data_IF_868299886674
#
_entry.id   IF_868299886674
#
_cell.length_a   1.000
_cell.length_b   1.000
_cell.length_c   1.000
_cell.angle_alpha   90.00
_cell.angle_beta   90.00
_cell.angle_gamma   90.00
#
_symmetry.space_group_name_H-M   'P 1'
#
loop_
_entity.id
_entity.type
_entity.pdbx_description
1 polymer ?
#
# COMPACT_ATOMS: atom_id res chain seq x y z
N UNK A 1 -13.47 38.91 -19.76
CA UNK A 1 -13.09 37.90 -20.81
C UNK A 1 -14.49 37.54 -21.26
N UNK A 2 -14.78 38.13 -22.26
CA UNK A 2 -16.25 36.85 -22.88
C UNK A 2 -15.67 36.05 -23.95
N UNK A 3 -15.50 34.84 -23.86
CA UNK A 3 -16.05 34.42 -25.18
C UNK A 3 -17.69 34.60 -26.00
N UNK A 4 -17.42 34.79 -27.29
CA UNK A 4 -18.47 34.12 -28.15
C UNK A 4 -18.11 33.31 -28.78
N UNK A 5 -18.77 31.96 -28.42
CA UNK A 5 -18.31 31.09 -29.40
C UNK A 5 -19.93 30.96 -30.30
N UNK A 6 -19.90 31.27 -31.92
CA UNK A 6 -20.96 30.89 -32.91
C UNK A 6 -20.37 29.54 -34.05
N UNK A 7 -21.62 28.55 -33.21
CA UNK A 7 -21.54 27.46 -33.73
C UNK A 7 -22.40 27.30 -34.81
N UNK A 8 -22.40 27.48 -36.51
CA UNK A 8 -22.59 26.90 -37.35
C UNK A 8 -22.90 25.72 -38.11
N UNK A 9 -23.99 24.66 -37.47
CA UNK A 9 -24.16 23.47 -38.09
C UNK A 9 -25.14 23.48 -38.67
N UNK A 10 -24.73 23.56 -40.09
CA UNK A 10 -25.34 23.73 -41.59
C UNK A 10 -25.65 21.75 -41.84
N UNK A 11 -27.03 21.46 -41.57
CA UNK A 11 -27.16 20.14 -42.07
C UNK A 11 -28.33 20.45 -43.09
N UNK A 12 -28.01 19.35 -44.12
CA UNK A 12 -28.90 19.05 -45.03
C UNK A 12 -29.72 17.49 -44.72
N UNK A 13 -30.88 17.34 -44.78
CA UNK A 13 -31.53 16.09 -44.35
C UNK A 13 -31.45 15.05 -45.46
N UNK A 14 -30.03 14.24 -45.43
CA UNK A 14 -30.41 12.67 -46.14
C UNK A 14 -29.25 12.53 -45.80
N UNK A 15 -29.09 11.14 -44.55
CA UNK A 15 -27.53 10.64 -44.48
C UNK A 15 -26.49 11.35 -43.82
N UNK A 16 -26.58 11.25 -42.51
CA UNK A 16 -25.75 11.80 -42.16
C UNK A 16 -24.30 10.86 -41.77
N UNK A 17 -23.24 11.90 -42.98
CA UNK A 17 -21.73 11.80 -42.22
C UNK A 17 -21.14 12.82 -42.14
N UNK A 18 -20.58 13.01 -41.13
CA UNK A 18 -20.11 14.72 -40.20
C UNK A 18 -18.94 14.34 -40.80
N UNK A 19 -18.57 14.92 -42.02
CA UNK A 19 -17.42 14.94 -43.04
C UNK A 19 -16.40 15.98 -42.05
N UNK A 20 -16.93 17.03 -41.31
CA UNK A 20 -15.85 18.00 -40.81
C UNK A 20 -16.74 19.06 -39.91
N UNK A 21 -15.50 18.79 -38.92
CA UNK A 21 -15.60 19.86 -37.74
C UNK A 21 -14.99 21.33 -37.80
N UNK A 22 -15.36 22.27 -38.21
CA UNK A 22 -14.54 22.92 -38.11
C UNK A 22 -15.30 24.45 -37.18
N UNK A 23 -14.21 24.44 -35.92
CA UNK A 23 -13.86 25.59 -34.89
C UNK A 23 -12.93 26.72 -34.92
N UNK A 24 -14.16 27.73 -35.42
CA UNK A 24 -13.14 29.04 -35.97
C UNK A 24 -12.75 30.06 -34.48
N UNK A 25 -12.10 30.33 -33.93
CA UNK A 25 -11.45 31.86 -32.94
C UNK A 25 -10.62 32.58 -33.50
N UNK A 26 -11.59 34.08 -33.02
CA UNK A 26 -10.70 35.38 -33.74
C UNK A 26 -9.57 35.64 -32.15
N UNK A 27 -8.72 35.83 -32.30
CA UNK A 27 -7.91 36.37 -31.10
C UNK A 27 -8.00 38.01 -30.82
N UNK A 28 -7.87 38.56 -29.48
CA UNK A 28 -7.91 39.49 -28.99
C UNK A 28 -7.25 40.53 -29.86
N UNK A 29 -5.59 40.38 -31.22
CA UNK A 29 -5.46 41.25 -31.92
C UNK A 29 -5.99 40.82 -33.53
N UNK A 30 -7.48 40.63 -33.84
CA UNK A 30 -8.34 40.51 -34.56
C UNK A 30 -7.76 39.30 -35.66
N UNK A 31 -6.93 38.46 -35.29
CA UNK A 31 -5.97 36.95 -36.13
C UNK A 31 -7.44 35.95 -35.91
N UNK A 32 -7.74 35.21 -37.00
CA UNK A 32 -8.53 34.14 -37.50
C UNK A 32 -8.01 33.07 -37.18
N UNK A 33 -7.90 32.18 -36.31
CA UNK A 33 -7.63 30.69 -36.27
C UNK A 33 -8.49 29.69 -36.59
N UNK A 34 -8.21 28.79 -37.36
CA UNK A 34 -9.12 27.37 -37.44
C UNK A 34 -8.70 26.17 -36.92
N UNK A 35 -9.59 25.44 -36.20
CA UNK A 35 -9.01 24.00 -35.94
C UNK A 35 -9.83 23.35 -36.97
N UNK A 36 -9.11 22.73 -37.96
CA UNK A 36 -9.36 21.45 -38.71
C UNK A 36 -8.74 20.24 -38.20
N UNK A 37 -10.36 19.21 -37.89
CA UNK A 37 -10.01 17.91 -37.74
C UNK A 37 -10.44 17.11 -38.62
N UNK A 38 -10.01 16.83 -39.94
CA UNK A 38 -10.02 15.92 -40.65
C UNK A 38 -10.26 14.86 -40.11
N UNK A 39 -11.25 13.96 -40.14
CA UNK A 39 -11.81 12.19 -40.03
C UNK A 39 -11.27 11.49 -41.51
N UNK A 40 -10.16 10.86 -41.35
CA UNK A 40 -9.50 10.45 -42.58
C UNK A 40 -10.85 9.34 -42.66
N UNK A 41 -11.59 8.94 -44.00
CA UNK A 41 -12.28 7.87 -44.65
C UNK A 41 -11.35 6.80 -44.49
N UNK A 42 -11.88 5.76 -44.14
CA UNK A 42 -11.41 4.32 -43.75
C UNK A 42 -13.20 3.46 -43.40
N UNK A 43 -13.32 2.74 -44.65
CA UNK A 43 -14.67 1.82 -44.43
C UNK A 43 -14.38 1.00 -43.14
N UNK A 44 -15.23 0.64 -42.57
CA UNK A 44 -15.81 -0.15 -41.10
C UNK A 44 -15.94 0.44 -40.22
N UNK A 45 -16.54 0.99 -39.20
CA UNK A 45 -16.65 0.98 -38.04
C UNK A 45 -16.70 0.05 -37.51
N UNK A 46 -15.83 -0.77 -36.51
CA UNK A 46 -15.86 -0.89 -35.27
C UNK A 46 -15.46 0.02 -34.30
N UNK A 47 -16.63 0.00 -33.58
CA UNK A 47 -16.52 1.01 -32.12
C UNK A 47 -14.85 0.71 -31.82
N UNK A 48 -14.02 1.45 -31.64
CA UNK A 48 -12.96 1.56 -31.07
C UNK A 48 -12.93 3.08 -30.86
N UNK A 49 -13.02 3.07 -29.16
CA UNK A 49 -13.26 4.44 -28.63
C UNK A 49 -11.91 5.46 -29.31
N UNK A 50 -12.56 6.63 -29.75
CA UNK A 50 -11.62 8.16 -30.05
C UNK A 50 -10.60 8.21 -28.60
N UNK A 51 -9.59 7.15 -28.77
CA UNK A 51 -8.04 8.27 -27.89
C UNK A 51 -8.02 9.36 -28.40
N UNK A 52 -8.72 10.60 -27.91
CA UNK A 52 -7.87 11.39 -27.35
C UNK A 52 -6.93 11.70 -26.98
N UNK A 53 -5.53 10.96 -27.55
CA UNK A 53 -4.12 11.04 -27.11
C UNK A 53 -3.48 12.26 -27.74
N UNK A 54 -3.51 13.18 -27.41
CA UNK A 54 -2.78 13.91 -27.24
C UNK A 54 -1.36 13.47 -26.79
N UNK A 55 -0.52 13.30 -27.85
CA UNK A 55 0.88 12.61 -27.34
C UNK A 55 1.59 13.68 -26.95
N UNK A 56 2.37 13.62 -25.76
CA UNK A 56 3.28 14.58 -24.91
C UNK A 56 3.81 15.24 -26.16
N UNK A 57 4.71 14.36 -27.26
CA UNK A 57 5.49 14.84 -28.33
C UNK A 57 5.02 15.82 -28.99
N UNK A 58 3.53 15.94 -29.53
CA UNK A 58 2.92 17.16 -30.30
C UNK A 58 2.45 18.27 -29.31
N UNK A 59 2.09 18.18 -28.12
CA UNK A 59 2.50 19.51 -27.12
C UNK A 59 3.41 19.99 -26.87
N UNK A 60 4.70 19.35 -26.84
CA UNK A 60 6.32 19.47 -27.13
C UNK A 60 6.49 19.95 -28.18
N UNK A 61 6.61 20.02 -29.47
CA UNK A 61 6.29 20.97 -30.72
C UNK A 61 5.61 21.93 -30.48
N UNK A 62 4.79 21.90 -30.34
CA UNK A 62 3.73 23.14 -30.28
C UNK A 62 4.20 24.25 -29.12
N UNK A 63 4.45 23.94 -28.04
CA UNK A 63 5.67 24.82 -27.09
C UNK A 63 6.19 24.88 -27.63
N UNK A 64 7.71 24.41 -28.09
CA UNK A 64 8.81 24.58 -28.84
C UNK A 64 8.84 25.49 -29.87
N UNK A 65 7.76 25.65 -30.63
CA UNK A 65 7.42 26.86 -31.56
C UNK A 65 7.20 28.13 -30.91
N UNK A 66 6.84 27.74 -29.83
CA UNK A 66 5.72 29.73 -28.87
C UNK A 66 6.42 29.65 -27.88
N UNK A 67 7.56 29.12 -27.41
CA UNK A 67 8.26 29.44 -26.21
C UNK A 67 9.55 29.31 -26.39
N UNK A 68 11.04 29.91 -25.94
CA UNK A 68 12.05 29.29 -25.74
C UNK A 68 12.45 29.37 -24.48
N UNK A 69 13.99 28.71 -24.10
CA UNK A 69 14.86 28.90 -22.93
C UNK A 69 13.96 27.98 -22.13
N UNK A 70 13.90 28.93 -20.43
CA UNK A 70 13.64 28.24 -19.14
C UNK A 70 11.64 27.58 -19.46
N UNK A 71 11.26 28.32 -19.90
CA UNK A 71 9.98 28.40 -19.67
C UNK A 71 9.19 27.01 -20.67
N UNK A 72 9.76 26.69 -21.83
CA UNK A 72 9.68 25.02 -22.23
C UNK A 72 10.04 24.22 -21.32
N UNK A 73 10.86 24.51 -21.11
CA UNK A 73 11.65 23.37 -19.55
C UNK A 73 10.47 22.97 -18.55
N UNK A 74 10.52 24.11 -17.78
CA UNK A 74 9.34 24.07 -17.01
C UNK A 74 8.07 24.02 -17.05
N UNK A 75 7.45 23.61 -18.39
CA UNK A 75 6.28 23.43 -18.36
C UNK A 75 6.25 21.94 -19.13
N UNK A 76 6.88 21.94 -19.65
CA UNK A 76 7.36 20.13 -19.93
C UNK A 76 7.71 19.36 -18.99
N UNK A 77 8.41 19.88 -17.93
CA UNK A 77 8.84 19.06 -16.66
C UNK A 77 7.25 19.22 -15.71
N UNK A 78 6.61 20.16 -15.40
CA UNK A 78 5.26 20.38 -15.21
C UNK A 78 4.64 18.66 -15.32
N UNK A 79 4.54 18.80 -16.82
CA UNK A 79 3.34 17.89 -16.79
C UNK A 79 4.35 16.33 -17.17
N UNK A 80 5.37 16.01 -16.83
CA UNK A 80 6.06 15.12 -16.62
C UNK A 80 5.81 14.73 -15.10
N UNK A 81 5.79 15.18 -14.22
CA UNK A 81 5.88 14.89 -12.64
C UNK A 81 4.99 14.57 -12.35
N UNK A 82 3.66 14.33 -12.85
CA UNK A 82 2.47 13.36 -12.59
C UNK A 82 1.64 12.96 -14.16
N UNK A 83 1.51 11.54 -14.17
CA UNK A 83 1.21 11.15 -15.02
C UNK A 83 -0.42 10.41 -14.64
N UNK A 84 -1.35 10.22 -15.08
CA UNK A 84 -2.11 10.09 -14.76
C UNK A 84 -3.13 8.45 -15.19
N UNK A 85 -3.55 7.70 -14.66
CA UNK A 85 -3.44 6.56 -15.02
C UNK A 85 -4.94 6.73 -16.26
N UNK A 86 -5.68 7.52 -15.92
CA UNK A 86 -6.25 7.85 -16.66
C UNK A 86 -6.17 8.08 -18.19
N UNK A 87 -5.26 8.86 -18.25
CA UNK A 87 -4.27 8.85 -19.64
C UNK A 87 -4.18 7.50 -20.30
N UNK A 88 -4.34 6.28 -19.79
CA UNK A 88 -4.09 4.94 -20.35
C UNK A 88 -5.27 4.49 -20.49
N UNK A 89 -6.57 5.17 -20.60
CA UNK A 89 -8.15 4.54 -20.12
C UNK A 89 -8.50 4.14 -19.10
N UNK A 90 -7.92 4.02 -17.91
CA UNK A 90 -8.31 3.60 -16.55
C UNK A 90 -8.97 4.75 -16.24
N UNK A 91 -10.76 4.45 -15.91
CA UNK A 91 -11.11 5.84 -15.56
C UNK A 91 -11.69 5.36 -14.36
N UNK A 92 -11.79 4.81 -13.81
CA UNK A 92 -12.08 4.05 -12.35
C UNK A 92 -14.02 4.19 -12.29
N UNK A 93 -14.35 3.47 -13.12
CA UNK A 93 -16.00 3.19 -13.03
C UNK A 93 -16.51 1.77 -12.71
N UNK A 94 -15.30 1.12 -11.96
CA UNK A 94 -15.62 -0.56 -11.40
C UNK A 94 -15.52 -1.44 -12.61
N UNK A 95 -15.29 -1.10 -14.02
CA UNK A 95 -14.82 -2.17 -14.68
C UNK A 95 -13.43 -2.90 -14.65
N UNK A 96 -13.20 -3.59 -14.69
CA UNK A 96 -11.70 -4.71 -14.98
C UNK A 96 -10.86 -3.32 -15.77
N UNK A 97 -10.01 -2.99 -15.18
CA UNK A 97 -8.80 -1.90 -15.61
C UNK A 97 -7.50 -2.45 -15.68
N UNK A 98 -7.36 -3.86 -15.31
CA UNK A 98 -6.37 -4.64 -15.02
C UNK A 98 -4.92 -4.21 -16.65
N UNK A 99 -4.94 -4.14 -17.47
CA UNK A 99 -4.79 -4.11 -18.63
C UNK A 99 -3.83 -2.16 -19.02
N UNK A 100 -4.72 -1.60 -18.49
CA UNK A 100 -4.63 0.18 -18.50
C UNK A 100 -3.57 0.09 -16.89
N UNK A 101 -3.86 -0.28 -16.10
CA UNK A 101 -3.47 -0.31 -14.87
C UNK A 101 -1.39 -0.74 -15.45
N UNK A 102 -1.83 -1.65 -15.90
CA UNK A 102 -0.48 -2.40 -16.04
C UNK A 102 0.69 -1.70 -16.69
N UNK A 103 -0.07 -1.16 -18.50
CA UNK A 103 0.44 -0.48 -18.96
C UNK A 103 0.37 0.78 -18.28
N UNK A 104 0.40 1.74 -17.65
CA UNK A 104 0.59 2.68 -17.12
C UNK A 104 1.36 2.50 -16.42
N UNK A 105 1.47 1.69 -15.05
CA UNK A 105 2.81 1.26 -14.34
C UNK A 105 4.29 0.90 -15.18
N UNK A 106 3.87 0.46 -16.23
CA UNK A 106 5.24 -0.29 -16.84
C UNK A 106 5.55 1.40 -17.96
N UNK A 107 5.21 2.04 -17.95
CA UNK A 107 5.04 3.25 -18.35
C UNK A 107 5.81 4.13 -17.54
N UNK A 108 5.08 4.07 -15.83
CA UNK A 108 6.38 5.06 -14.79
C UNK A 108 7.21 4.10 -14.70
N UNK A 109 7.51 3.14 -14.50
CA UNK A 109 8.78 2.30 -14.12
C UNK A 109 9.75 2.76 -14.32
N UNK A 110 10.14 3.12 -15.27
CA UNK A 110 11.70 4.03 -16.10
C UNK A 110 11.83 5.04 -15.62
N UNK A 111 10.63 5.91 -15.26
CA UNK A 111 10.85 7.70 -15.25
C UNK A 111 11.15 7.79 -13.61
N UNK A 112 10.79 6.96 -12.86
CA UNK A 112 10.65 7.00 -11.12
C UNK A 112 10.09 8.43 -10.55
N UNK A 113 9.19 8.95 -11.75
CA UNK A 113 8.18 9.66 -11.17
C UNK A 113 6.65 9.34 -10.64
N UNK A 114 5.86 9.97 -10.59
CA UNK A 114 4.49 9.91 -9.44
C UNK A 114 3.46 9.54 -10.65
N UNK A 115 3.04 7.95 -10.38
CA UNK A 115 2.01 7.64 -11.07
C UNK A 115 0.96 7.66 -9.99
N UNK A 116 -0.01 8.84 -10.50
CA UNK A 116 -1.56 9.01 -10.04
C UNK A 116 -2.58 8.07 -10.60
N UNK A 117 -2.74 7.85 -9.39
CA UNK A 117 -4.18 6.79 -9.83
C UNK A 117 -5.26 7.94 -9.19
N UNK A 118 -6.22 8.67 -9.95
CA UNK A 118 -7.37 9.72 -9.91
C UNK A 118 -8.22 8.84 -8.62
N UNK A 119 -9.15 9.43 -8.07
CA UNK A 119 -10.53 9.01 -7.33
C UNK A 119 -11.09 7.76 -8.55
N UNK A 120 -11.52 7.09 -7.82
CA UNK A 120 -12.19 5.96 -8.79
C UNK A 120 -12.34 4.58 -8.19
N UNK A 121 -12.90 3.68 -8.37
CA UNK A 121 -12.88 2.21 -8.53
C UNK A 121 -11.87 1.50 -9.33
N UNK A 122 -11.24 1.06 -9.26
CA UNK A 122 -10.87 0.58 -10.51
C UNK A 122 -10.97 -1.33 -10.66
N UNK A 123 -11.27 -1.90 -11.13
CA UNK A 123 -11.53 -3.43 -11.01
C UNK A 123 -10.26 -4.11 -11.21
N UNK A 124 -9.60 -4.87 -10.73
CA UNK A 124 -8.27 -5.73 -11.00
C UNK A 124 -8.61 -7.54 -10.92
N UNK A 125 -8.13 -7.97 -12.05
CA UNK A 125 -8.97 -9.43 -12.30
C UNK A 125 -7.05 -10.27 -12.04
N UNK A 126 -5.86 -9.90 -12.35
CA UNK A 126 -4.82 -9.87 -12.36
C UNK A 126 -3.72 -9.12 -11.63
N UNK A 127 -2.59 -9.76 -11.36
CA UNK A 127 -1.75 -8.94 -10.25
C UNK A 127 -1.14 -7.70 -11.20
N UNK A 128 -1.11 -6.79 -9.98
CA UNK A 128 -0.71 -5.20 -10.83
C UNK A 128 0.94 -5.61 -10.18
N UNK A 129 1.90 -5.55 -11.36
CA UNK A 129 3.26 -5.54 -11.00
C UNK A 129 4.20 -3.85 -11.07
N UNK A 130 4.16 -3.61 -9.83
CA UNK A 130 5.52 -2.17 -10.15
C UNK A 130 6.99 -3.06 -9.79
N UNK A 131 7.61 -3.37 -10.72
CA UNK A 131 9.05 -3.85 -10.53
C UNK A 131 9.77 -2.62 -10.42
N UNK A 132 10.10 -1.97 -9.62
CA UNK A 132 11.75 -0.99 -10.07
C UNK A 132 12.72 -1.83 -9.85
N UNK A 133 13.16 -3.12 -9.66
CA UNK A 133 14.48 -4.18 -9.15
C UNK A 133 14.82 -4.41 -11.08
N UNK A 134 16.33 -3.76 -10.98
CA UNK A 134 17.01 -3.63 -12.52
C UNK A 134 16.78 -2.76 -12.90
N UNK A 135 16.00 -1.63 -13.00
CA UNK A 135 15.83 -0.41 -13.78
C UNK A 135 16.93 0.03 -13.49
N UNK A 136 17.99 0.53 -14.62
CA UNK A 136 18.83 1.14 -14.52
C UNK A 136 18.63 2.48 -14.69
N UNK A 137 18.92 3.39 -13.92
CA UNK A 137 18.99 4.72 -13.38
C UNK A 137 18.23 5.65 -15.01
N UNK A 138 17.14 6.60 -14.90
CA UNK A 138 16.75 7.28 -15.93
C UNK A 138 18.13 8.00 -16.92
N UNK A 139 18.32 8.01 -18.04
CA UNK A 139 18.75 8.25 -18.85
C UNK A 139 19.63 9.24 -18.26
N UNK A 140 21.19 10.12 -18.23
CA UNK A 140 21.70 10.79 -17.38
C UNK A 140 21.87 11.28 -16.47
N UNK A 141 21.40 10.24 -15.42
CA UNK A 141 21.80 10.47 -13.66
C UNK A 141 23.00 9.63 -13.62
N UNK A 142 24.11 9.96 -13.53
CA UNK A 142 25.57 9.74 -12.64
C UNK A 142 25.09 8.43 -11.89
N UNK A 143 25.77 6.82 -12.11
CA UNK A 143 25.64 5.74 -11.33
C UNK A 143 25.90 5.72 -9.87
N UNK A 144 26.91 7.19 -9.52
CA UNK A 144 27.53 6.89 -8.17
C UNK A 144 27.02 7.89 -7.25
N UNK A 145 25.52 7.76 -7.78
CA UNK A 145 24.28 8.26 -6.46
C UNK A 145 23.67 7.41 -6.07
N UNK A 146 23.84 6.33 -5.46
CA UNK A 146 23.31 4.86 -5.25
C UNK A 146 22.33 5.30 -4.36
N UNK A 147 22.30 6.15 -3.42
CA UNK A 147 21.64 6.11 -2.45
C UNK A 147 20.27 7.35 -2.31
N UNK A 148 20.01 8.03 -3.48
CA UNK A 148 19.12 9.02 -3.40
C UNK A 148 17.78 8.67 -4.24
N UNK A 149 18.26 7.68 -5.40
CA UNK A 149 16.82 7.52 -6.32
C UNK A 149 15.38 7.28 -5.82
N UNK A 150 14.68 7.98 -6.43
CA UNK A 150 13.29 8.15 -6.50
C UNK A 150 12.86 6.90 -7.49
N UNK A 151 11.99 5.71 -7.18
CA UNK A 151 11.87 4.94 -7.37
C UNK A 151 10.38 5.40 -8.25
N UNK A 152 9.45 4.71 -8.77
CA UNK A 152 8.11 5.06 -9.08
C UNK A 152 6.88 5.12 -7.66
N UNK A 153 6.35 6.41 -8.04
CA UNK A 153 5.65 6.42 -6.61
C UNK A 153 4.05 5.96 -7.24
N UNK A 154 3.44 5.70 -6.16
CA UNK A 154 1.60 5.77 -6.44
C UNK A 154 1.06 6.49 -5.27
N UNK A 155 0.29 7.03 -5.92
CA UNK A 155 -0.34 8.17 -5.48
C UNK A 155 -1.74 8.23 -5.93
N UNK A 156 -2.58 8.09 -5.13
CA UNK A 156 -4.41 8.11 -5.24
C UNK A 156 -4.77 9.60 -4.46
N UNK A 157 -5.90 9.94 -5.04
CA UNK A 157 -6.55 10.91 -3.97
C UNK A 157 -7.02 10.82 -2.81
N UNK A 158 -6.72 9.38 -2.11
CA UNK A 158 -6.91 9.55 -0.60
C UNK A 158 -7.63 8.02 -0.43
N UNK A 159 -7.53 7.44 0.94
CA UNK A 159 -7.82 5.80 0.91
C UNK A 159 -9.44 5.86 1.21
N UNK A 160 -10.45 5.64 0.71
CA UNK A 160 -11.69 5.29 0.33
C UNK A 160 -11.92 6.41 -0.95
N UNK A 161 -11.20 7.03 -1.40
CA UNK A 161 -11.48 7.55 -2.73
C UNK A 161 -10.93 7.16 -4.16
N UNK A 162 -9.86 6.39 -3.95
CA UNK A 162 -8.96 5.63 -4.85
C UNK A 162 -8.86 4.46 -4.51
N UNK A 163 -9.64 3.57 -5.01
CA UNK A 163 -9.70 1.98 -4.81
C UNK A 163 -10.16 0.86 -6.04
N UNK A 164 -8.69 0.56 -5.70
CA UNK A 164 -8.17 -0.94 -6.48
C UNK A 164 -8.72 -2.06 -6.29
N UNK A 165 -10.03 -2.45 -6.83
CA UNK A 165 -10.83 -3.81 -6.62
C UNK A 165 -10.64 -4.92 -6.52
N UNK A 166 -9.89 -5.96 -6.32
CA UNK A 166 -9.36 -6.98 -6.37
C UNK A 166 -10.39 -8.53 -6.49
N UNK A 167 -10.35 -8.76 -7.98
CA UNK A 167 -11.49 -9.89 -8.43
C UNK A 167 -10.94 -11.52 -8.53
N UNK A 168 -11.37 -12.04 -8.03
CA UNK A 168 -10.63 -13.26 -7.72
C UNK A 168 -9.30 -13.73 -6.87
N UNK A 169 -9.23 -14.88 -6.68
CA UNK A 169 -8.07 -14.89 -5.83
C UNK A 169 -5.98 -15.10 -6.27
N UNK A 170 -6.27 -13.39 -5.97
CA UNK A 170 -5.03 -12.73 -6.79
C UNK A 170 -4.26 -11.68 -5.84
N UNK A 171 -3.15 -11.86 -5.99
CA UNK A 171 -2.45 -10.50 -5.67
C UNK A 171 -2.96 -9.43 -6.45
N UNK A 172 -3.38 -8.55 -5.23
CA UNK A 172 -3.72 -7.35 -6.24
C UNK A 172 -2.26 -6.48 -6.72
N UNK A 173 -1.36 -5.96 -5.89
CA UNK A 173 -0.61 -5.04 -6.08
C UNK A 173 0.59 -5.78 -5.56
N UNK A 174 1.93 -6.04 -6.53
CA UNK A 174 3.04 -6.98 -6.15
C UNK A 174 4.10 -5.47 -6.57
N UNK A 175 4.79 -4.87 -5.68
CA UNK A 175 5.90 -3.91 -5.51
C UNK A 175 6.44 -4.70 -5.11
N UNK A 176 8.12 -4.19 -6.01
CA UNK A 176 9.39 -4.74 -5.80
C UNK A 176 10.05 -3.51 -6.08
N UNK A 177 11.42 -2.75 -5.40
CA UNK A 177 11.98 -1.90 -5.65
C UNK A 177 14.03 -2.15 -5.79
N UNK A 178 14.08 -2.82 -4.99
CA UNK A 178 15.30 -3.54 -4.79
C UNK A 178 16.07 -2.32 -4.01
N UNK A 179 17.09 -1.47 -4.40
CA UNK A 179 18.25 -0.63 -3.87
C UNK A 179 17.11 0.66 -4.09
N UNK A 180 16.29 0.94 -3.87
CA UNK A 180 15.22 2.10 -4.23
C UNK A 180 14.23 2.73 -3.08
N UNK A 181 14.27 3.91 -2.93
CA UNK A 181 13.43 5.18 -2.16
C UNK A 181 12.13 5.05 -3.23
N UNK A 182 10.42 4.70 -2.53
CA UNK A 182 9.88 5.30 -3.16
C UNK A 182 8.65 5.42 -1.71
N UNK A 183 7.37 6.47 -2.17
CA UNK A 183 6.72 6.62 -1.25
C UNK A 183 5.63 6.06 -2.05
N UNK A 184 4.57 5.08 -1.42
CA UNK A 184 3.37 4.65 -1.83
C UNK A 184 2.27 5.44 -1.41
N UNK A 185 0.62 5.99 -1.65
CA UNK A 185 -0.24 7.01 -0.84
C UNK A 185 -1.69 6.65 -1.09
N UNK A 186 -1.91 7.51 -0.28
CA UNK A 186 -3.60 7.97 -0.81
C UNK A 186 -4.46 6.61 -1.51
N UNK A 187 -4.82 5.53 -1.41
CA UNK A 187 -5.22 4.59 -1.91
C UNK A 187 -5.85 3.53 -0.80
N UNK A 188 -7.13 2.85 -1.61
CA UNK A 188 -7.29 1.57 -1.05
C UNK A 188 -7.05 0.50 -2.40
N UNK A 189 -7.19 -1.10 -0.97
CA UNK A 189 -7.09 -2.06 -1.74
C UNK A 189 -8.11 -3.00 -0.92
N UNK A 190 -8.83 -3.00 -1.63
CA UNK A 190 -10.53 -3.60 -1.15
C UNK A 190 -10.85 -4.94 -2.11
N UNK A 191 -11.08 -5.91 -1.30
CA UNK A 191 -11.68 -7.54 -1.97
C UNK A 191 -13.23 -7.21 -2.38
N UNK A 192 -13.59 -7.93 -3.26
CA UNK A 192 -14.38 -8.01 -4.30
C UNK A 192 -15.89 -8.81 -2.91
N UNK A 193 -15.27 -9.82 -2.59
CA UNK A 193 -16.12 -10.06 -1.42
C UNK A 193 -15.93 -10.39 -0.19
N UNK A 194 -16.02 -10.36 0.91
CA UNK A 194 -15.40 -10.54 2.38
C UNK A 194 -15.73 -12.40 2.45
N UNK A 195 -16.26 -13.11 2.13
CA UNK A 195 -16.57 -14.84 2.65
C UNK A 195 -15.05 -15.45 0.95
N UNK A 196 -14.67 -14.67 0.76
CA UNK A 196 -13.57 -15.69 0.24
C UNK A 196 -12.37 -15.53 0.95
N UNK A 197 -11.69 -14.31 1.20
CA UNK A 197 -10.27 -13.96 2.04
C UNK A 197 -9.21 -14.65 1.40
N UNK A 198 -8.91 -14.77 0.14
CA UNK A 198 -8.00 -15.25 -0.55
C UNK A 198 -6.87 -14.25 -1.34
N UNK A 199 -5.87 -14.74 -1.41
CA UNK A 199 -4.60 -13.79 -1.89
C UNK A 199 -4.54 -12.56 -1.22
N UNK A 200 -3.57 -11.84 -1.95
CA UNK A 200 -2.92 -10.64 -1.18
C UNK A 200 -3.27 -9.18 -1.68
N UNK A 201 -3.27 -8.15 -0.46
CA UNK A 201 -4.17 -6.90 -0.92
C UNK A 201 -2.47 -6.70 -1.63
N UNK A 202 -1.49 -6.76 -0.69
CA UNK A 202 -0.20 -5.94 -1.33
C UNK A 202 0.68 -7.24 -1.09
N UNK A 203 1.62 -7.07 -1.95
CA UNK A 203 2.80 -7.84 -1.93
C UNK A 203 4.37 -7.33 -2.07
N UNK A 204 5.14 -6.71 -1.16
CA UNK A 204 5.77 -6.27 -0.61
C UNK A 204 7.05 -7.25 -1.25
N UNK A 205 7.87 -7.34 -2.14
CA UNK A 205 8.72 -8.25 -2.27
C UNK A 205 9.94 -7.46 -2.65
N UNK A 206 11.81 -8.12 -2.14
CA UNK A 206 12.71 -8.05 -2.17
C UNK A 206 13.11 -6.49 -2.30
N UNK A 207 12.29 -5.63 -1.50
CA UNK A 207 12.28 -3.83 -1.75
C UNK A 207 13.24 -3.55 -0.18
N UNK A 208 13.83 -2.23 -0.59
CA UNK A 208 14.25 -1.44 0.54
C UNK A 208 13.75 0.06 0.43
N UNK A 209 13.59 0.72 1.74
CA UNK A 209 13.27 1.78 1.60
C UNK A 209 11.73 2.66 1.21
N UNK A 210 11.30 1.90 1.62
CA UNK A 210 9.58 2.32 1.15
C UNK A 210 9.02 2.55 1.80
N UNK A 211 8.33 3.76 1.68
CA UNK A 211 6.69 4.34 2.82
C UNK A 211 5.84 4.08 2.31
N UNK A 212 4.86 3.38 2.75
CA UNK A 212 3.55 3.40 2.63
C UNK A 212 2.79 4.73 3.45
N UNK A 213 2.23 5.38 3.02
CA UNK A 213 1.32 6.19 4.19
C UNK A 213 -0.32 6.29 2.98
N UNK A 214 -1.33 6.36 4.42
CA UNK A 214 -2.62 6.44 4.32
C UNK A 214 -3.07 5.85 3.08
N UNK A 215 -2.98 4.15 3.59
CA UNK A 215 -3.58 2.73 2.87
C UNK A 215 -4.18 2.05 3.84
N UNK A 216 -5.08 2.24 2.82
CA UNK A 216 -6.13 0.89 3.41
C UNK A 216 -6.45 -0.60 2.24
N UNK A 217 -6.15 -1.74 3.29
CA UNK A 217 -6.34 -2.79 2.74
C UNK A 217 -7.43 -4.18 3.38
N UNK A 218 -8.41 -4.52 2.76
CA UNK A 218 -9.53 -5.23 3.47
C UNK A 218 -10.06 -6.19 2.55
N UNK A 219 -10.35 -7.33 3.53
CA UNK A 219 -10.79 -8.21 2.67
C UNK A 219 -9.81 -9.64 2.17
N UNK A 220 -8.81 -9.76 2.47
CA UNK A 220 -7.48 -10.54 1.99
C UNK A 220 -7.76 -11.75 2.90
N UNK A 221 -6.79 -13.00 1.97
CA UNK A 221 -5.96 -14.10 2.88
C UNK A 221 -4.66 -12.84 3.73
N UNK A 222 -4.05 -12.25 3.00
CA UNK A 222 -3.39 -11.63 3.90
C UNK A 222 -3.17 -9.70 3.53
N UNK A 223 -3.68 -8.87 4.13
CA UNK A 223 -3.41 -7.63 3.81
C UNK A 223 -2.26 -6.89 2.81
N UNK A 224 -1.34 -7.39 3.72
CA UNK A 224 0.06 -6.94 3.32
C UNK A 224 0.81 -7.89 3.47
N UNK A 225 2.03 -8.56 2.39
CA UNK A 225 2.96 -9.27 2.69
C UNK A 225 3.56 -8.42 3.02
N UNK A 226 4.74 -8.34 3.76
CA UNK A 226 6.46 -7.99 3.17
C UNK A 226 7.45 -9.11 3.41
N UNK A 227 7.44 -9.61 2.51
CA UNK A 227 8.83 -10.62 1.94
C UNK A 227 9.73 -10.04 1.29
N UNK A 228 11.19 -10.66 2.86
CA UNK A 228 12.37 -10.33 1.55
C UNK A 228 12.61 -9.23 1.42
N UNK A 229 12.19 -7.52 2.23
CA UNK A 229 11.73 -6.53 2.54
C UNK A 229 12.78 -5.76 3.68
N UNK A 230 13.34 -4.92 3.95
CA UNK A 230 13.81 -3.95 4.70
C UNK A 230 13.92 -2.57 4.91
N UNK A 231 13.89 -1.98 5.81
CA UNK A 231 13.80 -0.23 6.21
C UNK A 231 12.52 0.04 5.04
N UNK A 232 11.67 -0.66 5.70
CA UNK A 232 10.28 -0.27 4.96
C UNK A 232 9.56 0.42 6.24
N UNK A 233 8.59 1.56 5.75
CA UNK A 233 7.44 2.14 6.75
C UNK A 233 6.59 2.32 6.62
N UNK A 234 5.62 2.03 7.08
CA UNK A 234 3.89 1.91 7.04
C UNK A 234 3.51 3.46 7.97
N UNK A 235 3.06 4.15 7.58
CA UNK A 235 2.46 5.37 8.52
C UNK A 235 0.65 5.69 8.02
N UNK A 236 0.15 5.45 8.88
CA UNK A 236 -1.73 4.72 8.91
C UNK A 236 -1.84 4.15 7.71
N UNK A 237 -1.52 2.53 8.04
CA UNK A 237 -1.56 1.91 7.11
C UNK A 237 -3.15 0.96 7.65
N UNK A 238 -4.22 0.62 7.27
CA UNK A 238 -4.98 -0.30 7.63
C UNK A 238 -5.44 -1.60 7.31
N UNK A 239 -4.97 -2.50 7.95
CA UNK A 239 -5.53 -4.00 7.59
C UNK A 239 -7.03 -4.30 8.22
N UNK A 240 -7.99 -4.35 7.34
CA UNK A 240 -8.87 -4.48 8.11
C UNK A 240 -9.66 -5.85 7.39
N UNK A 241 -10.62 -6.31 8.43
CA UNK A 241 -11.66 -8.05 7.34
C UNK A 241 -10.56 -9.08 7.25
N UNK A 242 -9.29 -8.70 6.71
CA UNK A 242 -8.68 -10.05 6.37
C UNK A 242 -8.30 -11.27 7.40
N UNK A 243 -7.74 -12.60 6.59
CA UNK A 243 -7.28 -13.20 7.76
C UNK A 243 -6.47 -12.91 8.54
N UNK A 244 -5.35 -13.17 7.59
CA UNK A 244 -3.87 -12.16 8.40
C UNK A 244 -3.98 -10.50 8.23
N UNK A 245 -4.26 -9.87 9.28
CA UNK A 245 -3.90 -8.04 8.80
C UNK A 245 -2.42 -7.62 7.90
N UNK A 246 -1.26 -8.14 8.79
CA UNK A 246 0.01 -8.08 7.53
C UNK A 246 1.02 -9.34 7.98
N UNK A 247 2.16 -9.66 7.37
CA UNK A 247 2.35 -10.34 7.34
C UNK A 247 4.24 -9.95 6.96
N UNK A 248 5.11 -10.31 7.98
CA UNK A 248 6.20 -9.91 7.70
C UNK A 248 6.91 -11.24 7.68
N UNK A 249 7.56 -11.80 6.89
CA UNK A 249 8.37 -13.00 6.31
C UNK A 249 9.49 -13.01 5.47
N UNK A 250 10.36 -14.68 5.45
CA UNK A 250 11.63 -14.36 4.39
C UNK A 250 11.15 -15.67 3.63
N UNK A 251 11.34 -15.58 2.23
CA UNK A 251 11.66 -16.64 1.49
C UNK A 251 13.00 -16.93 1.25
N UNK A 252 14.19 -16.48 2.02
CA UNK A 252 15.39 -16.73 1.91
C UNK A 252 16.36 -15.50 1.19
N UNK A 253 15.91 -14.53 1.28
CA UNK A 253 16.61 -13.57 1.26
C UNK A 253 17.04 -12.88 2.29
N UNK A 254 15.79 -11.41 3.00
CA UNK A 254 16.28 -11.00 4.25
C UNK A 254 14.76 -11.26 5.46
N UNK A 255 14.81 -11.28 6.19
CA UNK A 255 14.16 -11.32 7.04
C UNK A 255 13.34 -9.98 7.64
N UNK A 256 12.21 -9.67 7.93
CA UNK A 256 11.39 -8.30 8.14
C UNK A 256 12.57 -7.36 9.26
N UNK A 257 13.33 -6.60 8.64
CA UNK A 257 14.56 -6.00 9.36
C UNK A 257 14.18 -4.12 9.08
N UNK A 258 14.44 -3.33 10.19
CA UNK A 258 14.17 -2.35 10.25
C UNK A 258 12.80 -1.69 9.80
N UNK A 259 11.41 -2.88 10.13
CA UNK A 259 10.30 -2.77 10.04
C UNK A 259 9.57 -1.33 10.85
N UNK A 260 8.61 -0.30 10.11
CA UNK A 260 8.57 0.52 10.93
C UNK A 260 6.99 0.90 10.63
N UNK A 261 6.02 1.19 11.71
CA UNK A 261 4.96 1.25 11.78
C UNK A 261 4.26 2.68 13.00
N UNK A 262 3.79 3.53 12.27
CA UNK A 262 3.15 4.72 13.06
C UNK A 262 1.66 4.83 12.34
N UNK A 263 1.06 5.06 13.93
CA UNK A 263 -0.35 4.68 13.77
C UNK A 263 -1.43 3.87 12.81
N UNK A 264 -0.65 2.77 12.51
CA UNK A 264 -1.55 2.21 11.38
C UNK A 264 -2.49 1.01 12.63
N UNK A 265 -3.48 0.44 11.85
CA UNK A 265 -4.45 0.10 12.21
C UNK A 265 -4.54 -1.27 11.84
N UNK A 266 -5.08 -2.66 12.82
CA UNK A 266 -5.09 -3.83 12.56
C UNK A 266 -6.22 -4.09 13.18
N UNK A 267 -7.42 -4.47 12.62
CA UNK A 267 -8.95 -4.28 13.11
C UNK A 267 -9.83 -5.91 12.08
N UNK A 268 -10.27 -6.30 12.84
CA UNK A 268 -10.96 -7.25 12.75
C UNK A 268 -10.60 -8.58 11.50
N UNK A 269 -9.47 -8.92 11.73
CA UNK A 269 -8.44 -9.85 11.22
C UNK A 269 -8.81 -11.08 11.99
N UNK A 270 -9.34 -12.28 11.30
CA UNK A 270 -10.01 -13.08 12.02
C UNK A 270 -9.32 -13.79 12.50
N UNK A 271 -7.68 -14.24 11.80
CA UNK A 271 -6.37 -15.03 12.92
C UNK A 271 -5.58 -13.81 13.75
N UNK A 272 -4.70 -13.31 12.85
CA UNK A 272 -3.91 -12.36 12.99
C UNK A 272 -4.36 -11.04 12.78
N UNK A 273 -3.74 -10.15 13.65
CA UNK A 273 -3.59 -8.55 13.63
C UNK A 273 -2.13 -8.56 12.61
N UNK A 274 -1.00 -8.68 13.20
CA UNK A 274 0.04 -8.79 12.47
C UNK A 274 1.17 -10.03 13.10
N UNK A 275 1.88 -10.74 11.85
CA UNK A 275 3.00 -11.57 12.07
C UNK A 275 4.34 -10.91 11.50
N UNK A 276 5.11 -11.67 11.98
CA UNK A 276 6.70 -11.52 12.03
C UNK A 276 7.35 -12.52 12.20
N UNK A 277 7.95 -13.26 11.16
CA UNK A 277 8.71 -14.26 11.53
C UNK A 277 10.36 -13.51 11.50
N UNK A 278 11.14 -14.00 12.52
CA UNK A 278 12.77 -13.52 12.73
C UNK A 278 12.76 -12.47 12.51
N UNK A 279 12.10 -11.40 13.06
CA UNK A 279 11.83 -10.03 12.94
C UNK A 279 12.94 -8.97 13.72
N UNK A 280 13.91 -8.24 13.00
CA UNK A 280 14.94 -7.28 13.42
C UNK A 280 14.22 -5.90 13.64
N UNK A 281 14.73 -5.25 14.50
CA UNK A 281 14.36 -3.99 14.83
C UNK A 281 12.91 -3.82 13.76
N UNK A 282 11.76 -4.32 14.49
CA UNK A 282 10.51 -3.99 14.21
C UNK A 282 9.73 -3.08 15.11
N UNK A 283 9.75 -1.83 14.88
CA UNK A 283 9.16 -0.98 15.80
C UNK A 283 7.72 -0.29 15.30
N UNK A 284 6.73 -0.49 16.21
CA UNK A 284 5.41 -0.33 16.28
C UNK A 284 4.92 0.80 17.18
N UNK A 285 4.65 2.08 17.01
CA UNK A 285 4.58 3.36 17.67
C UNK A 285 3.02 3.77 17.48
N UNK A 286 2.67 4.35 18.00
CA UNK A 286 0.72 4.51 18.20
C UNK A 286 0.10 3.40 17.31
N UNK A 287 -1.05 3.68 16.81
CA UNK A 287 -2.08 2.81 15.93
C UNK A 287 -3.21 2.04 17.30
N UNK A 288 -3.42 0.82 16.74
CA UNK A 288 -4.30 -0.20 17.68
C UNK A 288 -4.37 -1.68 16.51
N UNK A 289 -4.46 -2.50 17.48
CA UNK A 289 -5.03 -4.02 17.00
C UNK A 289 -6.06 -4.31 17.98
N UNK A 290 -7.17 -4.35 16.97
CA UNK A 290 -8.59 -4.60 17.64
C UNK A 290 -9.26 -5.41 16.84
N UNK A 291 -10.15 -6.08 17.71
CA UNK A 291 -11.11 -7.34 17.87
C UNK A 291 -10.53 -8.13 16.47
N UNK A 292 -9.23 -8.54 16.93
CA UNK A 292 -8.52 -9.78 16.07
C UNK A 292 -8.84 -10.80 15.99
N UNK A 293 -8.47 -11.66 15.76
CA UNK A 293 -9.02 -13.33 16.25
C UNK A 293 -10.44 -13.96 16.39
N UNK A 294 -10.86 -15.32 16.19
CA UNK A 294 -11.55 -15.88 16.13
C UNK A 294 -11.76 -16.72 17.56
N UNK A 295 -11.15 -16.83 18.34
CA UNK A 295 -11.25 -17.31 19.49
C UNK A 295 -9.99 -18.80 19.89
N UNK A 296 -9.31 -18.73 18.95
CA UNK A 296 -8.62 -20.13 18.93
C UNK A 296 -7.04 -19.59 19.79
N UNK A 297 -6.35 -20.63 20.10
CA UNK A 297 -5.60 -20.07 20.78
C UNK A 297 -4.49 -19.91 20.30
N UNK A 298 -4.07 -19.90 18.76
CA UNK A 298 -3.23 -19.41 17.62
C UNK A 298 -3.70 -17.73 16.82
N UNK A 299 -4.52 -17.51 17.81
CA UNK A 299 -5.37 -15.97 17.51
C UNK A 299 -4.58 -14.98 18.32
N UNK A 300 -4.11 -14.14 17.42
CA UNK A 300 -3.13 -12.58 18.25
C UNK A 300 -3.48 -11.43 17.48
N UNK A 301 -3.60 -10.69 18.40
CA UNK A 301 -3.52 -8.99 17.97
C UNK A 301 -2.30 -9.07 16.86
N UNK A 302 -0.80 -9.28 17.44
CA UNK A 302 0.42 -9.37 17.50
C UNK A 302 1.40 -10.65 17.49
N UNK A 303 2.45 -10.98 16.49
CA UNK A 303 2.57 -12.32 16.51
C UNK A 303 4.27 -12.18 16.03
N UNK A 304 5.19 -12.29 17.42
CA UNK A 304 6.56 -12.62 16.51
C UNK A 304 6.69 -14.19 17.06
N UNK A 305 7.40 -14.59 15.53
CA UNK A 305 8.03 -16.30 15.54
C UNK A 305 9.33 -15.89 15.23
N UNK A 306 9.65 -17.11 16.08
CA UNK A 306 11.63 -16.97 16.13
C UNK A 306 12.31 -16.19 16.71
N UNK A 307 13.84 -16.01 16.04
CA UNK A 307 14.92 -15.07 17.03
C UNK A 307 15.20 -13.98 16.20
N UNK A 308 15.59 -12.80 16.57
CA UNK A 308 15.76 -11.99 15.77
C UNK A 308 17.18 -11.96 14.71
N UNK A 309 16.84 -13.30 14.01
CA UNK A 309 18.64 -13.76 13.45
C UNK A 309 19.04 -12.70 12.79
N UNK A 310 19.19 -11.59 12.15
CA UNK A 310 19.93 -10.74 11.60
C UNK A 310 20.64 -9.57 12.39
N UNK A 311 20.12 -9.64 13.86
CA UNK A 311 20.27 -8.68 14.99
C UNK A 311 20.02 -9.13 15.98
N UNK A 312 19.79 -8.13 17.22
CA UNK A 312 19.24 -9.36 18.64
C UNK A 312 17.89 -8.04 19.51
N UNK A 313 17.96 -6.92 18.24
CA UNK A 313 16.51 -6.31 19.03
C UNK A 313 15.14 -6.84 17.68
N UNK A 314 14.80 -7.23 18.48
CA UNK A 314 13.19 -7.89 17.98
C UNK A 314 11.74 -7.10 17.78
N UNK A 315 11.55 -6.34 18.91
CA UNK A 315 10.07 -5.60 18.66
C UNK A 315 10.50 -4.35 19.94
N UNK A 316 10.16 -3.20 19.32
CA UNK A 316 9.62 -2.32 20.32
C UNK A 316 8.22 -1.81 19.99
N UNK A 317 7.86 -2.48 21.10
CA UNK A 317 5.95 -1.87 20.76
C UNK A 317 5.64 -0.60 21.83
N UNK A 318 5.20 0.20 21.14
CA UNK A 318 4.71 1.43 21.90
C UNK A 318 3.91 2.03 22.14
N UNK A 319 2.93 2.93 22.91
CA UNK A 319 2.08 3.90 22.81
C UNK A 319 1.23 3.25 22.05
N UNK A 320 0.40 1.85 21.78
CA UNK A 320 -0.13 1.14 21.35
C UNK A 320 -1.42 0.41 22.19
N UNK A 321 -2.67 0.77 21.29
CA UNK A 321 -3.93 0.58 21.83
C UNK A 321 -4.56 -1.05 21.40
N UNK A 322 -4.46 -1.89 22.18
CA UNK A 322 -5.13 -3.34 22.51
C UNK A 322 -6.66 -3.50 23.01
N UNK A 323 -7.25 -3.66 22.18
CA UNK A 323 -8.86 -3.98 22.21
C UNK A 323 -9.47 -5.19 21.76
N UNK A 324 -10.41 -5.71 22.67
CA UNK A 324 -11.40 -7.22 22.03
C UNK A 324 -10.89 -8.06 21.24
N UNK A 325 -9.42 -8.06 20.91
CA UNK A 325 -9.13 -9.13 20.54
C UNK A 325 -9.20 -10.31 21.02
N UNK A 326 -9.82 -11.62 20.29
CA UNK A 326 -9.58 -12.81 20.95
C UNK A 326 -9.02 -14.14 20.79
N UNK A 327 -8.88 -14.87 21.17
CA UNK A 327 -7.95 -15.85 21.22
C UNK A 327 -6.80 -16.22 22.61
N UNK A 328 -5.61 -16.35 22.17
CA UNK A 328 -4.37 -16.78 22.35
C UNK A 328 -3.73 -15.34 23.32
N UNK A 329 -3.68 -14.43 22.66
CA UNK A 329 -2.76 -13.14 23.41
C UNK A 329 -2.91 -11.79 22.64
N UNK A 330 -3.06 -10.61 22.93
CA UNK A 330 -2.97 -9.11 22.12
C UNK A 330 -1.71 -9.41 21.88
N UNK A 331 0.06 -9.61 22.19
CA UNK A 331 0.89 -9.64 21.88
C UNK A 331 1.42 -11.09 22.41
N UNK A 332 1.91 -11.94 21.06
CA UNK A 332 2.56 -12.69 20.90
C UNK A 332 4.48 -12.84 20.78
N UNK A 333 5.16 -14.04 21.64
CA UNK A 333 6.74 -13.25 21.29
C UNK A 333 7.08 -15.03 21.59
N UNK A 334 7.70 -15.80 20.26
CA UNK A 334 8.22 -16.96 20.85
C UNK A 334 9.61 -16.74 20.22
N UNK A 335 10.30 -16.92 20.75
CA UNK A 335 11.95 -17.36 20.31
C UNK A 335 11.97 -18.81 20.61
N UNK A 336 11.94 -19.26 19.74
CA UNK A 336 12.40 -20.38 18.80
C UNK A 336 13.86 -20.93 17.87
N UNK A 337 14.60 -20.18 18.01
CA UNK A 337 15.53 -19.39 17.56
C UNK A 337 16.77 -19.80 18.28
N UNK A 338 18.63 -19.99 17.52
CA UNK A 338 19.29 -20.24 19.00
C UNK A 338 19.68 -18.35 19.33
N UNK A 339 19.49 -17.71 18.51
CA UNK A 339 19.88 -15.90 19.12
C UNK A 339 19.17 -15.56 20.12
N UNK A 340 19.72 -14.46 20.50
CA UNK A 340 19.95 -13.89 21.67
C UNK A 340 18.63 -12.94 20.95
N UNK A 341 17.70 -12.79 21.65
CA UNK A 341 16.17 -11.68 21.65
C UNK A 341 16.04 -10.78 22.55
N UNK A 342 16.09 -9.14 22.35
CA UNK A 342 15.55 -7.93 22.96
C UNK A 342 14.28 -7.58 22.54
N UNK A 343 13.21 -7.57 23.37
CA UNK A 343 11.83 -7.17 22.81
C UNK A 343 11.43 -6.18 24.21
N UNK A 344 10.99 -4.92 23.39
CA UNK A 344 10.11 -3.93 24.18
C UNK A 344 8.84 -3.94 24.39
N UNK A 345 7.94 -3.58 25.15
CA UNK A 345 6.72 -3.50 25.10
C UNK A 345 6.32 -2.36 26.26
N UNK A 346 5.97 -1.10 26.00
CA UNK A 346 6.14 0.51 27.09
C UNK A 346 5.13 0.88 26.02
N UNK A 347 3.85 1.74 27.46
CA UNK A 347 3.16 2.17 27.03
C UNK A 347 2.26 2.54 26.90
N UNK A 348 1.54 0.97 26.84
CA UNK A 348 0.46 0.29 25.57
C UNK A 348 -0.86 0.30 26.25
N UNK A 349 -1.63 0.72 26.00
CA UNK A 349 -2.69 0.45 26.63
C UNK A 349 -3.88 -0.81 26.15
N UNK A 350 -4.44 -2.00 27.36
CA UNK A 350 -4.92 -2.99 26.87
C UNK A 350 -6.38 -2.87 27.14
N UNK A 351 -7.24 -2.91 26.61
CA UNK A 351 -8.69 -3.11 27.05
C UNK A 351 -9.47 -4.21 26.84
N UNK A 352 -9.76 -4.53 28.00
CA UNK A 352 -11.32 -5.98 27.52
C UNK A 352 -12.47 -5.34 27.63
N UNK A 353 -13.69 -5.37 26.71
CA UNK A 353 -14.42 -4.65 26.91
C UNK A 353 -15.93 -5.58 26.72
N UNK A 354 -15.50 -7.16 26.80
CA UNK A 354 -16.49 -7.94 26.58
C UNK A 354 -16.48 -9.20 27.17
N UNK A 355 -17.24 -10.04 27.76
CA UNK A 355 -17.62 -11.06 28.48
C UNK A 355 -16.94 -12.47 27.85
N UNK A 356 -17.32 -12.75 26.66
CA UNK A 356 -17.22 -13.86 25.76
C UNK A 356 -15.77 -13.54 24.51
N UNK A 357 -15.38 -12.12 24.10
CA UNK A 357 -14.28 -11.98 23.32
C UNK A 357 -13.44 -11.36 24.42
N UNK A 358 -12.12 -12.23 24.15
CA UNK A 358 -11.30 -11.77 25.09
C UNK A 358 -9.83 -13.15 24.69
N UNK A 359 -8.17 -12.29 25.24
CA UNK A 359 -7.07 -13.18 24.68
C UNK A 359 -7.11 -14.29 26.03
N UNK A 360 -6.37 -15.25 26.20
CA UNK A 360 -6.29 -15.63 27.49
C UNK A 360 -5.10 -15.36 28.09
N UNK A 361 -3.90 -14.08 27.26
CA UNK A 361 -2.99 -13.56 28.44
C UNK A 361 -3.11 -12.23 27.42
N UNK A 362 -2.66 -11.10 27.97
CA UNK A 362 -2.57 -10.00 27.35
C UNK A 362 -1.20 -9.72 26.48
N UNK A 363 -0.01 -10.50 26.94
CA UNK A 363 1.13 -10.68 26.28
C UNK A 363 1.47 -12.20 27.19
N UNK A 364 2.04 -12.79 25.58
CA UNK A 364 2.96 -14.34 26.48
C UNK A 364 4.22 -14.01 25.76
N UNK A 365 4.92 -14.83 26.17
CA UNK A 365 6.42 -15.09 25.82
C UNK A 365 6.69 -16.31 26.21
N UNK A 366 7.54 -16.91 25.08
CA UNK A 366 7.84 -17.93 25.06
C UNK A 366 9.09 -18.87 24.77
N UNK A 367 10.35 -18.51 25.62
CA UNK A 367 11.38 -19.34 25.22
C UNK A 367 11.81 -20.51 24.49
N UNK A 368 11.86 -21.26 23.91
CA UNK A 368 11.49 -22.45 23.51
C UNK A 368 13.03 -22.82 23.34
N UNK A 369 14.11 -21.89 23.54
CA UNK A 369 15.83 -22.19 23.44
C UNK A 369 16.68 -22.21 24.36
N UNK A 370 17.83 -22.53 24.33
CA UNK A 370 18.80 -22.37 25.88
C UNK A 370 18.98 -20.40 25.62
N UNK A 371 18.53 -19.81 24.05
CA UNK A 371 19.03 -18.40 23.53
C UNK A 371 18.58 -17.89 24.46
N UNK A 372 19.24 -16.72 24.83
CA UNK A 372 19.02 -15.82 25.83
C UNK A 372 17.66 -14.86 24.95
N UNK A 373 16.77 -14.44 26.17
CA UNK A 373 15.69 -14.10 25.90
C UNK A 373 15.26 -12.72 27.21
N UNK A 374 15.01 -11.48 26.32
CA UNK A 374 14.68 -10.46 27.70
C UNK A 374 13.67 -9.46 26.95
N UNK A 375 13.12 -9.40 27.71
CA UNK A 375 11.64 -8.64 27.61
C UNK A 375 11.68 -7.71 28.29
N UNK A 376 11.34 -6.35 27.88
CA UNK A 376 10.58 -5.38 28.94
C UNK A 376 9.48 -4.78 29.08
N UNK A 377 8.64 -4.69 30.15
CA UNK A 377 7.58 -4.67 30.27
C UNK A 377 7.03 -3.52 30.85
N UNK A 378 7.39 -2.04 30.74
CA UNK A 378 6.57 -1.33 31.74
C UNK A 378 5.71 -0.52 31.00
N UNK A 379 5.31 0.33 31.63
CA UNK A 379 4.50 1.69 31.64
C UNK A 379 2.73 0.75 31.03
N UNK A 380 2.61 -0.24 31.11
CA UNK A 380 1.17 -0.25 30.03
C UNK A 380 0.49 -0.43 31.74
N UNK A 381 -0.96 0.21 30.72
CA UNK A 381 -2.30 -0.30 31.44
C UNK A 381 -2.86 -1.09 30.88
N UNK A 382 -3.94 -1.94 31.41
CA UNK A 382 -4.47 -2.96 32.21
C UNK A 382 -5.78 -3.13 32.33
N UNK A 383 -6.93 -2.83 31.52
CA UNK A 383 -8.25 -2.54 32.04
C UNK A 383 -9.77 -2.91 31.74
N UNK A 384 -10.57 -3.44 32.38
CA UNK A 384 -11.55 -3.88 32.41
C UNK A 384 -12.83 -3.07 32.05
N UNK A 385 -13.70 -3.38 31.32
CA UNK A 385 -14.96 -2.56 30.56
C UNK A 385 -16.11 -3.46 30.19
N UNK A 386 -17.23 -2.37 30.74
CA UNK A 386 -18.67 -3.42 30.20
C UNK A 386 -19.41 -4.40 30.84
N UNK A 387 -19.32 -5.55 30.19
CA UNK A 387 -19.51 -6.96 31.10
C UNK A 387 -18.25 -7.98 31.13
N UNK A 388 -17.00 -7.51 31.01
CA UNK A 388 -15.75 -8.09 31.18
C UNK A 388 -15.26 -8.11 33.06
N UNK A 389 -15.29 -9.54 33.51
CA UNK A 389 -15.16 -10.08 34.95
C UNK A 389 -13.16 -10.04 34.55
N UNK A 390 -12.68 -9.65 35.52
CA UNK A 390 -11.74 -10.20 35.56
C UNK A 390 -11.01 -11.57 35.79
N UNK A 391 -10.07 -12.38 35.49
CA UNK A 391 -9.98 -14.01 36.04
C UNK A 391 -8.72 -13.99 36.68
N UNK A 392 -8.30 -14.91 37.22
CA UNK A 392 -6.92 -15.76 37.80
C UNK A 392 -6.23 -16.18 36.77
N UNK A 393 -6.81 -16.37 35.46
CA UNK A 393 -6.92 -18.01 34.79
C UNK A 393 -5.81 -16.35 33.19
N UNK A 394 -6.41 -15.59 33.23
CA UNK A 394 -6.18 -13.91 32.23
C UNK A 394 -5.49 -13.40 32.80
N UNK A 395 -4.09 -13.81 32.53
CA UNK A 395 -3.06 -13.02 33.32
C UNK A 395 -2.36 -11.90 32.31
N UNK A 396 -2.04 -10.70 32.85
CA UNK A 396 -1.97 -9.57 31.81
C UNK A 396 -0.23 -10.02 31.45
N UNK A 397 0.69 -10.73 31.99
CA UNK A 397 1.35 -11.12 31.01
C UNK A 397 1.84 -12.59 31.74
N UNK A 398 2.39 -13.12 30.61
CA UNK A 398 3.31 -14.89 30.88
C UNK A 398 4.24 -14.95 30.73
N UNK A 399 5.20 -15.34 30.82
CA UNK A 399 6.62 -15.63 30.55
C UNK A 399 6.78 -17.38 30.66
N UNK A 400 6.90 -18.38 29.45
CA UNK A 400 7.21 -19.91 29.76
C UNK A 400 8.20 -20.23 29.15
N UNK A 401 8.89 -21.11 29.84
CA UNK A 401 10.47 -21.41 29.38
C UNK A 401 10.00 -23.20 29.21
N UNK A 402 10.32 -23.48 27.58
CA UNK A 402 10.69 -24.79 27.10
C UNK A 402 12.39 -25.43 26.69
N UNK A 403 13.27 -24.05 27.03
CA UNK A 403 14.16 -24.98 26.72
C UNK A 403 15.23 -24.65 28.11
N UNK A 404 15.21 -24.11 29.33
CA UNK A 404 16.09 -24.47 30.14
C UNK A 404 16.22 -22.62 30.37
N UNK A 405 15.97 -21.98 31.64
CA UNK A 405 16.00 -20.50 31.76
C UNK A 405 14.44 -19.99 31.51
N UNK A 406 13.96 -19.23 32.28
CA UNK A 406 13.16 -18.13 32.80
C UNK A 406 13.63 -17.04 31.74
N UNK A 407 12.58 -16.86 30.74
CA UNK A 407 13.10 -15.14 29.78
C UNK A 407 13.43 -14.55 31.26
N UNK A 408 14.12 -13.27 31.26
CA UNK A 408 14.75 -11.93 32.05
C UNK A 408 13.40 -11.03 31.86
N UNK A 409 12.38 -11.17 32.31
CA UNK A 409 11.09 -9.79 32.20
C UNK A 409 12.16 -9.12 33.34
N UNK A 410 11.60 -7.79 32.76
CA UNK A 410 12.25 -6.47 34.04
C UNK A 410 11.30 -5.65 33.51
#
# INVERSE_FOLDING_TARGET
>A
MSFQAQATVACSIDNVSVRKVTAAFQSADGAWWELRADVADKNVLTPSTPSMGISSAKIKDDLSGKFSGAVVRIVSDKFQDIVSARDFGAFGMSNDYTTELQTFLNQMKPTGLKAWLPRGEYGVSSTLVLDNAGTNYPPGVPADKDDIHFRTQIVGDGAGTTVLKGVGPITVLKIQTGLGRAKHGGFSIVRDSLTLRDGFGVLVDQSQGLIFEDVIVKGFQTGVVNQDSFSVTYIGLDCIDCLTGFAGVSNGASHANDINFVGSRFTNNVNVGASFVNPVTLNIRGGTFESNGSGASTDYGLAIFGAPNEGSMGLNCEGVYFEKNWGGSDIYISNSGDRPGLHRIVGNTFNRIDATKFTINNIMVKKQTAAFMKVVISENAFNGFNNYVPSVGRKYWVASDGGGGVPSVV
#
